data_IF_089574479148
#
_entry.id   IF_089574479148
#
_cell.length_a   1.000
_cell.length_b   1.000
_cell.length_c   1.000
_cell.angle_alpha   90.00
_cell.angle_beta   90.00
_cell.angle_gamma   90.00
#
_symmetry.space_group_name_H-M   'P 1'
#
loop_
_entity.id
_entity.type
_entity.pdbx_description
1 polymer ?
#
# COMPACT_ATOMS: atom_id res chain seq x y z
N UNK A 1 -4.77 -6.80 -7.48
CA UNK A 1 -3.88 -7.89 -7.47
C UNK A 1 -3.46 -8.11 -8.63
N UNK A 2 -2.43 -8.55 -9.32
CA UNK A 2 -2.65 -9.06 -10.87
C UNK A 2 -3.17 -11.17 -11.00
N UNK A 3 -3.97 -10.84 -11.53
CA UNK A 3 -4.72 -12.61 -11.75
C UNK A 3 -3.71 -13.54 -10.93
N UNK A 4 -2.04 -13.35 -11.07
CA UNK A 4 -1.42 -14.46 -11.11
C UNK A 4 -1.16 -14.34 -9.28
N UNK A 5 -1.74 -13.38 -8.52
CA UNK A 5 -1.65 -13.29 -6.84
C UNK A 5 -2.83 -13.54 -6.19
N UNK A 6 -2.55 -15.12 -6.31
CA UNK A 6 -4.00 -15.68 -5.14
C UNK A 6 -3.37 -15.26 -3.73
N UNK A 7 -4.77 -14.70 -3.11
CA UNK A 7 -4.42 -15.00 -2.00
C UNK A 7 -4.66 -16.73 -1.36
N UNK A 8 -3.19 -16.83 -0.21
CA UNK A 8 -2.91 -17.57 0.36
C UNK A 8 -4.58 -18.56 1.81
N UNK A 9 -4.33 -19.33 1.07
CA UNK A 9 -5.59 -20.49 1.84
C UNK A 9 -5.56 -19.92 3.40
N UNK A 10 -4.95 -19.21 4.29
CA UNK A 10 -5.04 -18.40 5.22
C UNK A 10 -5.05 -17.23 5.78
N UNK A 11 -5.47 -16.66 4.30
CA UNK A 11 -5.44 -14.90 4.20
C UNK A 11 -7.32 -15.32 5.11
N UNK A 12 -7.65 -14.47 5.72
CA UNK A 12 -8.86 -13.48 5.97
C UNK A 12 -9.46 -12.72 5.23
N UNK A 13 -10.57 -13.28 4.47
CA UNK A 13 -11.03 -11.74 3.46
C UNK A 13 -12.21 -10.93 3.94
N UNK A 14 -11.95 -9.82 4.36
CA UNK A 14 -12.93 -9.26 4.74
C UNK A 14 -13.93 -8.22 3.50
N UNK A 15 -14.93 -7.90 3.73
CA UNK A 15 -15.88 -7.52 2.65
C UNK A 15 -15.97 -6.37 2.29
N UNK A 16 -15.97 -5.49 4.60
CA UNK A 16 -16.33 -4.10 4.49
C UNK A 16 -14.73 -3.57 4.92
N UNK A 17 -14.40 -2.55 4.44
CA UNK A 17 -13.17 -1.62 5.05
C UNK A 17 -12.97 -1.70 6.60
N UNK A 18 -14.48 -1.16 7.33
CA UNK A 18 -14.65 -1.29 8.51
C UNK A 18 -14.15 -2.32 9.34
N UNK A 19 -14.56 -3.29 8.42
CA UNK A 19 -14.19 -4.50 9.14
C UNK A 19 -13.05 -5.03 9.11
N UNK A 20 -12.03 -4.59 8.24
CA UNK A 20 -10.12 -4.67 7.98
C UNK A 20 -10.08 -3.94 9.23
N UNK A 21 -10.38 -2.64 9.52
CA UNK A 21 -9.41 -1.62 10.03
C UNK A 21 -9.78 -2.57 11.45
N UNK A 22 -10.53 -2.70 11.72
CA UNK A 22 -10.96 -3.26 13.01
C UNK A 22 -10.02 -4.58 13.49
N UNK A 23 -10.01 -5.81 12.43
CA UNK A 23 -9.07 -6.50 12.42
C UNK A 23 -7.96 -6.29 12.47
N UNK A 24 -7.25 -5.68 12.18
CA UNK A 24 -5.78 -5.17 11.96
C UNK A 24 -5.46 -4.54 13.08
N UNK A 25 -6.50 -3.46 13.89
CA UNK A 25 -5.98 -2.80 15.38
C UNK A 25 -6.19 -4.21 15.99
N UNK A 26 -6.56 -4.82 16.29
CA UNK A 26 -7.22 -6.00 17.19
C UNK A 26 -6.14 -7.20 17.14
N UNK A 27 -5.66 -8.14 16.00
CA UNK A 27 -4.68 -8.47 15.43
C UNK A 27 -3.45 -8.51 15.22
N UNK A 28 -2.77 -8.67 16.73
CA UNK A 28 -1.21 -8.68 16.74
C UNK A 28 -0.12 -9.60 15.59
N UNK A 29 0.77 -8.61 14.48
CA UNK A 29 0.96 -9.21 13.20
C UNK A 29 -0.05 -9.96 12.46
N UNK A 30 -1.02 -8.95 12.16
CA UNK A 30 -1.64 -8.80 10.91
C UNK A 30 -1.16 -7.42 9.80
N UNK A 31 -1.55 -7.99 8.91
CA UNK A 31 -1.45 -6.70 7.70
C UNK A 31 -2.43 -6.94 7.00
N UNK A 32 -2.83 -5.53 6.11
CA UNK A 32 -4.64 -5.55 5.46
C UNK A 32 -3.83 -4.20 4.59
N UNK A 33 -5.02 -3.90 3.67
CA UNK A 33 -4.90 -2.83 2.40
C UNK A 33 -5.79 -2.43 2.32
N UNK A 34 -6.24 -1.26 2.95
CA UNK A 34 -7.49 -0.11 2.33
C UNK A 34 -6.96 0.95 2.26
N UNK A 35 -8.04 1.95 2.07
CA UNK A 35 -7.55 3.80 1.60
C UNK A 35 -7.10 4.13 2.38
N UNK A 36 -6.19 4.52 1.95
CA UNK A 36 -5.34 5.92 2.68
C UNK A 36 -5.88 6.89 3.15
N UNK A 37 -7.17 7.29 2.37
CA UNK A 37 -8.32 8.58 3.09
C UNK A 37 -8.95 8.21 4.37
N UNK A 38 -8.96 6.59 4.63
CA UNK A 38 -9.32 6.10 5.87
C UNK A 38 -8.82 6.42 6.83
N UNK A 39 -7.31 5.95 6.69
CA UNK A 39 -6.21 6.02 7.60
C UNK A 39 -6.06 7.65 8.14
N UNK A 40 -6.36 8.12 7.35
CA UNK A 40 -5.78 9.72 7.41
C UNK A 40 -6.59 10.85 7.78
N UNK A 41 -8.05 10.84 7.38
CA UNK A 41 -9.41 11.25 8.20
C UNK A 41 -9.72 10.71 9.76
N UNK A 42 -9.52 9.57 9.89
CA UNK A 42 -10.35 8.95 11.39
C UNK A 42 -8.91 8.56 12.11
N UNK A 43 -7.60 9.69 11.33
CA UNK A 43 -6.40 9.61 12.19
C UNK A 43 -5.90 8.13 12.79
N UNK A 44 -6.24 7.08 12.17
CA UNK A 44 -5.92 5.70 12.80
C UNK A 44 -4.98 5.22 13.17
N UNK A 45 -4.96 4.56 13.96
CA UNK A 45 -3.24 4.15 14.85
C UNK A 45 -2.73 2.90 14.20
N UNK A 46 -2.37 3.04 12.79
CA UNK A 46 -1.95 2.02 11.84
C UNK A 46 -0.25 2.36 11.48
N UNK A 47 0.26 1.32 11.43
CA UNK A 47 1.81 1.50 11.12
C UNK A 47 1.79 1.29 9.42
N UNK A 48 2.19 2.23 8.65
CA UNK A 48 1.72 1.90 7.03
C UNK A 48 3.26 1.69 6.96
N UNK A 49 3.14 0.92 5.89
CA UNK A 49 4.35 0.10 5.00
C UNK A 49 4.58 1.12 4.21
N UNK A 50 6.03 1.45 3.79
CA UNK A 50 6.74 2.11 2.67
C UNK A 50 7.35 0.60 1.38
N UNK A 51 6.31 1.08 0.21
CA UNK A 51 6.30 -0.07 -0.72
C UNK A 51 7.59 0.48 -2.12
N UNK A 52 8.53 -0.06 -2.02
CA UNK A 52 9.80 0.29 -2.54
C UNK A 52 10.15 1.68 -2.40
N UNK A 53 10.25 1.92 -1.06
CA UNK A 53 10.68 2.88 -0.54
C UNK A 53 9.97 4.44 -0.52
N UNK A 54 8.76 4.08 -1.22
CA UNK A 54 7.74 5.33 -1.45
C UNK A 54 7.32 5.17 -0.27
N UNK A 55 6.66 6.44 0.10
CA UNK A 55 5.41 6.09 1.81
C UNK A 55 4.34 6.25 1.33
N UNK A 56 3.25 5.57 1.57
CA UNK A 56 1.82 5.83 1.72
C UNK A 56 1.46 7.80 1.86
N UNK A 57 1.61 8.36 1.16
CA UNK A 57 1.59 9.95 1.26
C UNK A 57 0.00 10.84 -0.39
N UNK A 58 -0.71 11.31 0.43
CA UNK A 58 -1.54 11.91 -0.65
C UNK A 58 -0.67 12.45 -2.22
N UNK A 59 0.70 13.26 -2.31
CA UNK A 59 1.37 13.45 -2.69
C UNK A 59 2.17 11.96 -3.58
N UNK A 60 2.83 11.07 -2.72
CA UNK A 60 2.65 10.14 -3.55
C UNK A 60 1.51 9.20 -4.62
N UNK A 61 0.43 9.83 -3.92
CA UNK A 61 -0.88 8.70 -4.79
C UNK A 61 -0.77 9.70 -6.02
N UNK A 62 -0.59 11.17 -5.94
CA UNK A 62 -1.01 12.34 -7.21
C UNK A 62 0.04 11.56 -8.40
N UNK A 63 1.68 11.43 -8.02
CA UNK A 63 2.53 10.80 -9.16
C UNK A 63 1.87 10.26 -10.27
N UNK A 64 1.97 10.50 -11.07
CA UNK A 64 1.62 9.40 -12.80
C UNK A 64 3.30 8.69 -12.67
N UNK A 65 2.38 7.34 -12.61
CA UNK A 65 3.69 6.24 -12.57
C UNK A 65 4.89 6.25 -13.48
N UNK A 66 5.02 7.74 -14.31
CA UNK A 66 6.05 7.64 -15.55
C UNK A 66 7.46 8.54 -15.06
N UNK A 67 7.99 8.12 -13.99
CA UNK A 67 9.27 8.93 -14.39
C UNK A 67 9.97 7.50 -13.86
N UNK A 68 10.08 6.93 -14.36
CA UNK A 68 11.66 5.50 -14.36
C UNK A 68 12.47 6.17 -15.24
N UNK A 69 13.24 7.17 -14.60
CA UNK A 69 14.61 7.47 -15.63
C UNK A 69 15.81 6.09 -15.25
N UNK A 70 15.34 5.20 -16.32
CA UNK A 70 16.69 4.46 -16.71
C UNK A 70 17.80 5.49 -16.94
N UNK A 71 18.57 5.80 -16.37
CA UNK A 71 20.17 6.59 -16.75
C UNK A 71 20.72 5.65 -17.79
N UNK A 72 20.42 5.90 -18.56
CA UNK A 72 22.03 5.27 -19.76
C UNK A 72 22.81 6.31 -20.39
N UNK A 73 24.09 6.21 -19.14
CA UNK A 73 25.04 7.16 -19.83
C UNK A 73 25.70 6.56 -20.91
N UNK A 74 25.38 6.95 -22.55
CA UNK A 74 26.64 6.58 -23.40
C UNK A 74 27.23 7.55 -23.74
N UNK A 75 28.38 7.66 -24.47
CA UNK A 75 29.31 8.83 -24.03
C UNK A 75 29.39 9.94 -25.20
N UNK A 76 30.19 10.94 -24.90
CA UNK A 76 30.69 11.72 -26.49
C UNK A 76 31.28 11.66 -26.91
N UNK A 77 31.09 12.44 -28.36
CA UNK A 77 32.21 12.57 -29.12
C UNK A 77 32.52 14.11 -29.11
#
# INVERSE_FOLDING_TARGET
MGDDLKNPPEAVILRKENDLIAAVQSTPNSVGAFSLAAAISQKLPVNRLNLDGIEATPDNIALPVTMRYILKAESYD
#
